data_IF_200011570609
#
_entry.id   IF_200011570609
#
_cell.length_a   1.000
_cell.length_b   1.000
_cell.length_c   1.000
_cell.angle_alpha   90.00
_cell.angle_beta   90.00
_cell.angle_gamma   90.00
#
_symmetry.space_group_name_H-M   'P 1'
#
loop_
_entity.id
_entity.type
_entity.pdbx_description
1 polymer ?
#
# COMPACT_ATOMS: atom_id res chain seq x y z
N UNK A 1 -31.34 -21.92 -30.38
CA UNK A 1 -31.09 -23.20 -31.37
C UNK A 1 -31.38 -24.08 -29.98
N UNK A 2 -32.12 -24.95 -30.45
CA UNK A 2 -32.59 -26.17 -28.82
C UNK A 2 -32.14 -27.65 -29.55
N UNK A 3 -31.71 -28.13 -28.65
CA UNK A 3 -31.23 -30.06 -28.80
C UNK A 3 -32.87 -30.96 -28.64
N UNK A 4 -33.60 -30.22 -27.47
CA UNK A 4 -35.10 -31.07 -26.93
C UNK A 4 -36.28 -29.78 -26.72
N UNK A 5 -36.97 -30.20 -26.35
CA UNK A 5 -38.09 -29.58 -25.61
C UNK A 5 -37.61 -28.97 -24.05
N UNK A 6 -36.50 -29.05 -23.17
CA UNK A 6 -35.82 -28.83 -22.30
C UNK A 6 -34.67 -28.39 -22.49
N UNK A 7 -33.89 -28.70 -23.23
CA UNK A 7 -32.43 -28.13 -23.62
C UNK A 7 -31.96 -27.40 -25.22
N UNK A 8 -31.04 -26.09 -24.40
CA UNK A 8 -30.73 -25.09 -25.62
C UNK A 8 -29.19 -24.92 -25.93
N UNK A 9 -28.53 -24.99 -26.93
CA UNK A 9 -27.42 -24.87 -27.21
C UNK A 9 -26.75 -23.60 -27.17
N UNK A 10 -28.25 -22.44 -27.56
CA UNK A 10 -27.70 -21.21 -27.71
C UNK A 10 -29.31 -20.34 -27.61
N UNK A 11 -28.70 -19.28 -26.80
CA UNK A 11 -30.01 -18.37 -26.84
C UNK A 11 -30.50 -17.31 -27.83
N UNK A 12 -31.65 -16.68 -27.95
CA UNK A 12 -31.79 -15.80 -28.66
C UNK A 12 -31.60 -14.25 -28.29
N UNK A 13 -31.53 -14.57 -27.25
CA UNK A 13 -31.74 -13.30 -26.09
C UNK A 13 -30.12 -13.56 -26.05
N UNK A 14 -29.53 -11.92 -26.31
CA UNK A 14 -27.90 -12.31 -25.78
C UNK A 14 -27.90 -12.43 -24.30
N UNK A 15 -28.59 -11.93 -23.59
CA UNK A 15 -28.28 -11.45 -22.10
C UNK A 15 -28.43 -12.83 -21.40
N UNK A 16 -28.91 -14.05 -22.12
CA UNK A 16 -29.53 -15.49 -21.36
C UNK A 16 -28.40 -16.41 -22.11
N UNK A 17 -28.32 -17.10 -21.31
CA UNK A 17 -27.74 -18.77 -21.52
C UNK A 17 -28.85 -19.90 -21.13
N UNK A 18 -28.03 -21.13 -21.89
CA UNK A 18 -28.85 -22.29 -21.59
C UNK A 18 -28.52 -22.80 -20.83
N UNK A 19 -29.15 -23.63 -20.10
CA UNK A 19 -29.59 -24.13 -18.14
C UNK A 19 -29.95 -25.17 -18.82
N UNK A 20 -28.92 -26.59 -18.02
CA UNK A 20 -29.54 -27.85 -18.51
C UNK A 20 -31.00 -28.16 -18.11
N UNK A 21 -31.56 -28.89 -18.65
CA UNK A 21 -33.46 -29.12 -18.48
C UNK A 21 -33.72 -27.71 -18.18
N UNK A 22 -33.81 -26.54 -18.95
CA UNK A 22 -34.24 -25.07 -18.23
C UNK A 22 -34.36 -24.01 -19.54
N UNK A 23 -34.11 -24.86 -20.68
CA UNK A 23 -33.97 -24.25 -21.96
C UNK A 23 -32.98 -22.75 -21.91
N UNK A 24 -33.63 -21.44 -21.88
CA UNK A 24 -32.86 -20.03 -21.78
C UNK A 24 -32.99 -19.37 -20.34
N UNK A 25 -33.28 -20.02 -19.03
CA UNK A 25 -33.40 -19.45 -17.80
C UNK A 25 -32.56 -19.11 -17.10
N UNK A 26 -31.08 -19.44 -17.56
CA UNK A 26 -29.83 -18.75 -16.90
C UNK A 26 -29.67 -17.56 -17.63
N UNK A 27 -29.02 -16.73 -16.87
CA UNK A 27 -28.45 -15.11 -17.59
C UNK A 27 -27.03 -15.39 -17.61
N UNK A 28 -26.45 -14.71 -18.63
CA UNK A 28 -24.48 -14.58 -19.06
C UNK A 28 -23.73 -13.68 -17.91
N UNK A 29 -22.75 -13.98 -17.47
CA UNK A 29 -21.80 -13.39 -16.75
C UNK A 29 -22.36 -11.34 -16.99
N UNK A 30 -22.44 -11.02 -15.27
CA UNK A 30 -22.58 -9.34 -15.89
C UNK A 30 -24.27 -9.20 -15.62
N UNK A 31 -24.66 -10.50 -15.46
CA UNK A 31 -26.35 -10.35 -15.45
C UNK A 31 -26.99 -11.34 -14.52
N UNK A 32 -28.35 -11.03 -13.88
CA UNK A 32 -28.74 -11.85 -12.93
C UNK A 32 -30.51 -11.99 -13.87
N UNK A 33 -31.21 -13.10 -13.20
CA UNK A 33 -32.56 -13.02 -13.53
C UNK A 33 -32.97 -12.63 -12.44
N UNK A 34 -34.34 -11.39 -12.79
CA UNK A 34 -35.17 -11.17 -12.13
C UNK A 34 -36.19 -10.84 -13.02
N UNK A 35 -37.70 -11.68 -12.30
CA UNK A 35 -38.78 -12.09 -13.41
C UNK A 35 -38.49 -13.07 -14.12
N UNK A 36 -38.65 -12.17 -15.36
CA UNK A 36 -38.46 -12.81 -16.88
C UNK A 36 -37.52 -12.17 -17.77
N UNK A 37 -36.60 -11.27 -17.14
CA UNK A 37 -35.27 -10.77 -17.48
C UNK A 37 -34.10 -10.70 -16.98
N UNK A 38 -32.93 -10.79 -17.60
CA UNK A 38 -31.74 -10.75 -17.35
C UNK A 38 -31.19 -9.20 -17.53
N UNK A 39 -31.10 -9.17 -15.72
CA UNK A 39 -30.94 -7.34 -15.07
C UNK A 39 -29.62 -7.14 -15.11
N UNK A 40 -28.83 -5.77 -15.35
CA UNK A 40 -27.24 -6.22 -15.72
C UNK A 40 -26.98 -5.87 -13.56
N UNK A 41 -25.75 -6.92 -13.36
CA UNK A 41 -24.96 -6.47 -12.11
C UNK A 41 -25.09 -5.69 -11.85
N UNK A 42 -24.57 -5.36 -10.49
CA UNK A 42 -24.05 -3.91 -9.96
C UNK A 42 -22.30 -3.67 -10.86
N UNK A 43 -21.96 -2.55 -10.42
CA UNK A 43 -20.46 -2.53 -11.61
C UNK A 43 -19.50 -2.96 -10.98
N UNK A 44 -18.76 -3.63 -11.52
CA UNK A 44 -17.54 -4.30 -11.24
C UNK A 44 -18.02 -5.78 -10.26
N UNK A 45 -19.39 -6.16 -10.69
CA UNK A 45 -19.37 -7.70 -10.21
C UNK A 45 -19.89 -8.43 -11.97
N UNK A 46 -18.81 -9.59 -11.79
CA UNK A 46 -18.89 -10.30 -12.71
C UNK A 46 -20.01 -11.33 -12.87
N UNK A 47 -20.47 -12.14 -11.89
CA UNK A 47 -22.10 -12.81 -11.20
C UNK A 47 -22.25 -12.16 -10.24
N UNK A 48 -23.66 -12.36 -10.23
CA UNK A 48 -24.21 -11.64 -8.64
C UNK A 48 -25.74 -12.43 -8.99
N UNK A 49 -26.46 -12.51 -7.30
CA UNK A 49 -27.26 -13.28 -7.30
C UNK A 49 -28.50 -12.02 -7.35
N UNK A 50 -28.48 -11.00 -6.96
CA UNK A 50 -29.31 -9.58 -7.39
C UNK A 50 -28.65 -8.43 -7.80
N UNK A 51 -28.98 -7.56 -7.79
CA UNK A 51 -28.03 -6.31 -7.91
C UNK A 51 -27.59 -5.58 -6.97
N UNK A 52 -28.15 -6.17 -5.49
CA UNK A 52 -26.91 -5.75 -4.21
C UNK A 52 -25.96 -6.86 -4.06
N UNK A 53 -26.04 -8.43 -4.33
CA UNK A 53 -25.34 -9.58 -3.46
C UNK A 53 -24.77 -9.64 -5.29
N UNK A 54 -23.03 -9.57 -5.49
CA UNK A 54 -22.53 -10.22 -6.06
C UNK A 54 -21.63 -11.02 -5.27
N UNK A 55 -21.31 -12.29 -5.76
CA UNK A 55 -20.85 -13.43 -5.74
C UNK A 55 -19.61 -13.93 -6.56
N UNK A 56 -19.34 -12.85 -8.11
CA UNK A 56 -17.43 -12.95 -7.77
C UNK A 56 -17.54 -12.05 -8.75
N UNK A 57 -16.61 -11.15 -8.15
CA UNK A 57 -15.71 -9.74 -9.11
C UNK A 57 -15.12 -9.75 -10.13
N UNK A 58 -15.51 -8.99 -11.31
CA UNK A 58 -14.18 -8.57 -12.25
C UNK A 58 -13.22 -8.30 -11.61
N UNK A 59 -12.09 -8.62 -12.07
CA UNK A 59 -10.76 -8.57 -11.77
C UNK A 59 -10.20 -6.94 -12.27
N UNK A 60 -10.82 -7.04 -13.58
CA UNK A 60 -10.23 -5.61 -14.31
C UNK A 60 -10.39 -4.55 -13.19
N UNK A 61 -9.19 -3.66 -13.63
CA UNK A 61 -9.53 -2.44 -12.15
C UNK A 61 -9.17 -2.77 -11.28
N UNK A 62 -8.40 -3.60 -10.45
CA UNK A 62 -7.62 -3.80 -9.22
C UNK A 62 -8.30 -4.27 -8.74
N UNK A 63 -9.72 -4.66 -8.61
CA UNK A 63 -10.79 -5.85 -7.86
C UNK A 63 -10.33 -7.29 -7.23
N UNK A 64 -10.72 -7.49 -5.81
CA UNK A 64 -10.69 -8.46 -5.68
C UNK A 64 -11.60 -9.69 -6.43
N UNK A 65 -10.96 -10.52 -6.26
CA UNK A 65 -11.98 -11.81 -7.42
C UNK A 65 -13.02 -11.96 -6.54
N UNK A 66 -13.05 -12.44 -5.56
CA UNK A 66 -13.70 -12.75 -4.22
C UNK A 66 -14.63 -11.57 -3.59
N UNK A 67 -15.60 -11.35 -3.55
CA UNK A 67 -16.43 -10.10 -2.93
C UNK A 67 -16.42 -10.48 -1.38
N UNK A 68 -16.85 -9.13 -0.66
CA UNK A 68 -16.57 -8.65 1.18
C UNK A 68 -18.12 -8.36 1.47
N UNK A 69 -18.69 -9.27 1.57
CA UNK A 69 -20.49 -8.91 1.92
C UNK A 69 -21.46 -8.43 0.78
N UNK A 70 -21.15 -9.13 -0.04
CA UNK A 70 -21.44 -9.22 -1.70
C UNK A 70 -21.00 -7.49 -2.23
N UNK A 71 -20.19 -7.22 -1.58
CA UNK A 71 -19.58 -6.03 -2.48
C UNK A 71 -18.25 -6.28 -2.93
N UNK A 72 -17.69 -5.89 -4.10
CA UNK A 72 -16.47 -6.33 -5.15
C UNK A 72 -15.60 -4.70 -3.94
N UNK A 73 -14.28 -5.59 -3.42
CA UNK A 73 -13.30 -4.34 -2.92
C UNK A 73 -11.61 -4.58 -3.48
N UNK A 74 -11.02 -3.64 -3.52
CA UNK A 74 -9.72 -3.76 -4.12
C UNK A 74 -8.97 -3.98 -3.53
N UNK A 75 -8.05 -5.01 -4.55
CA UNK A 75 -6.88 -5.60 -3.86
C UNK A 75 -5.67 -5.19 -2.58
N UNK A 76 -5.02 -5.58 -1.83
CA UNK A 76 -4.03 -4.80 -1.46
C UNK A 76 -3.39 -3.54 -2.09
N UNK A 77 -2.94 -2.55 -1.58
CA UNK A 77 -2.91 -1.30 -2.00
C UNK A 77 -3.19 -0.33 -3.25
N UNK A 78 -4.48 -0.63 -2.72
CA UNK A 78 -5.30 -0.19 -3.96
C UNK A 78 -6.67 0.49 -3.07
N UNK A 79 -7.23 1.64 -3.48
CA UNK A 79 -8.49 2.01 -2.79
C UNK A 79 -9.42 2.63 -4.09
N UNK A 80 -10.61 2.53 -3.24
CA UNK A 80 -12.01 2.52 -4.33
C UNK A 80 -11.81 3.96 -4.37
N UNK A 81 -12.25 4.80 -5.69
CA UNK A 81 -12.67 5.72 -5.87
C UNK A 81 -13.75 6.18 -6.77
N UNK A 82 -14.58 6.28 -5.40
CA UNK A 82 -16.44 6.90 -6.00
C UNK A 82 -16.99 7.16 -7.75
N UNK A 83 -15.51 7.94 -7.81
CA UNK A 83 -15.68 9.09 -8.90
C UNK A 83 -15.10 8.32 -10.37
N UNK A 84 -14.31 7.51 -10.34
CA UNK A 84 -13.96 6.84 -11.26
C UNK A 84 -14.22 5.33 -11.23
N UNK A 85 -14.75 5.05 -10.48
CA UNK A 85 -15.43 3.98 -9.69
C UNK A 85 -14.23 2.94 -10.24
N UNK A 86 -13.03 2.75 -9.59
CA UNK A 86 -11.90 2.11 -10.13
C UNK A 86 -10.95 1.91 -9.13
N UNK A 87 -10.33 1.17 -8.64
CA UNK A 87 -9.24 1.28 -7.58
C UNK A 87 -7.99 1.34 -8.17
N UNK A 88 -7.82 2.42 -7.32
CA UNK A 88 -6.46 3.65 -7.64
C UNK A 88 -5.30 3.00 -6.69
N UNK A 89 -4.40 3.49 -6.94
CA UNK A 89 -3.34 2.91 -5.69
C UNK A 89 -2.55 3.62 -4.98
N UNK A 90 -2.33 3.22 -3.65
CA UNK A 90 -2.30 4.22 -2.79
C UNK A 90 -0.99 5.21 -2.72
N UNK A 91 -0.13 4.93 -3.81
CA UNK A 91 1.24 5.73 -4.10
C UNK A 91 0.16 6.99 -4.74
N UNK A 92 -0.41 7.02 -5.35
CA UNK A 92 -1.47 7.71 -6.19
C UNK A 92 -1.98 8.80 -5.58
N UNK A 93 -2.90 7.98 -4.62
CA UNK A 93 -4.15 8.40 -3.43
C UNK A 93 -3.19 9.51 -2.72
N UNK A 94 -2.61 8.97 -1.78
CA UNK A 94 -1.58 9.60 -1.09
C UNK A 94 -0.74 10.13 -1.06
N UNK A 95 0.30 8.59 -1.27
CA UNK A 95 2.00 9.70 -1.01
C UNK A 95 2.05 8.63 -1.77
N UNK A 96 3.48 8.87 -3.07
CA UNK A 96 4.22 7.93 -3.76
C UNK A 96 5.09 6.76 -3.29
N UNK A 97 5.59 7.20 -1.85
CA UNK A 97 6.13 6.34 -0.96
C UNK A 97 4.80 5.28 -0.12
N UNK A 98 3.92 5.15 -0.30
CA UNK A 98 2.53 4.77 0.61
C UNK A 98 2.54 3.00 -0.46
N UNK A 99 2.88 2.38 -0.06
CA UNK A 99 2.71 0.85 -0.58
C UNK A 99 1.06 0.09 0.20
N UNK A 100 0.89 0.76 1.31
CA UNK A 100 -1.04 -0.12 1.93
C UNK A 100 -1.55 1.35 2.52
N UNK A 101 -2.96 1.35 2.89
CA UNK A 101 -3.41 2.16 2.97
C UNK A 101 -5.19 1.99 3.13
N UNK A 102 -5.60 2.87 3.78
CA UNK A 102 -6.98 3.30 3.86
C UNK A 102 -6.94 4.41 2.72
N UNK A 103 -8.36 4.91 2.94
CA UNK A 103 -8.95 6.06 2.52
C UNK A 103 -8.31 7.36 2.54
N UNK A 104 -7.49 7.33 3.87
CA UNK A 104 -7.08 8.63 4.55
C UNK A 104 -5.40 8.44 5.05
N UNK A 105 -5.24 7.46 5.13
CA UNK A 105 -4.11 6.92 6.21
C UNK A 105 -3.16 5.91 5.21
N UNK A 106 -1.64 6.06 5.29
CA UNK A 106 -1.34 5.73 4.48
C UNK A 106 -0.64 3.92 6.28
N UNK A 107 -0.39 2.74 5.73
CA UNK A 107 -0.17 2.09 6.96
C UNK A 107 1.07 1.49 6.59
N UNK A 108 1.40 1.39 5.40
CA UNK A 108 3.16 0.56 5.28
C UNK A 108 3.26 1.91 3.95
N UNK A 109 4.48 1.97 4.35
CA UNK A 109 5.72 2.17 3.20
C UNK A 109 6.12 0.91 2.15
N UNK A 110 6.90 1.80 1.27
CA UNK A 110 7.97 1.23 0.35
C UNK A 110 8.85 0.83 0.59
N UNK A 111 9.67 1.08 1.72
CA UNK A 111 11.00 1.41 2.41
C UNK A 111 11.29 1.33 3.77
N UNK A 112 12.08 0.59 4.06
CA UNK A 112 12.40 0.49 5.56
C UNK A 112 12.64 1.34 6.50
N UNK A 113 13.40 2.34 5.73
CA UNK A 113 13.63 3.97 6.07
C UNK A 113 12.40 4.84 6.58
N UNK A 114 11.08 4.40 5.87
CA UNK A 114 10.41 4.92 5.71
C UNK A 114 9.28 4.83 6.94
N UNK A 115 8.11 5.69 8.01
CA UNK A 115 7.13 5.17 8.19
C UNK A 115 5.93 5.67 8.54
N UNK A 116 5.19 5.54 8.57
CA UNK A 116 4.00 6.07 8.07
C UNK A 116 3.30 7.03 8.76
N UNK A 117 2.94 7.81 9.10
CA UNK A 117 2.78 8.94 9.82
C UNK A 117 0.86 9.45 8.49
N UNK A 118 0.08 9.57 9.82
CA UNK A 118 -1.09 9.98 8.75
C UNK A 118 -1.35 9.42 7.23
N UNK A 119 -1.12 10.56 6.53
CA UNK A 119 -1.41 9.80 5.07
C UNK A 119 -0.20 10.16 4.02
N UNK A 120 1.13 10.53 5.38
CA UNK A 120 2.64 10.44 4.52
C UNK A 120 3.56 9.12 5.20
N UNK A 121 4.74 9.02 4.17
CA UNK A 121 5.53 7.71 4.62
C UNK A 121 7.07 9.11 4.92
N UNK A 122 7.45 9.05 5.94
CA UNK A 122 8.51 10.03 6.18
C UNK A 122 9.69 9.28 6.57
N UNK A 123 10.79 10.13 6.54
CA UNK A 123 12.19 9.52 6.55
C UNK A 123 11.67 9.04 8.89
N UNK A 124 12.26 7.67 8.90
CA UNK A 124 12.50 7.39 10.47
C UNK A 124 13.42 8.06 11.61
N UNK A 125 13.11 7.94 12.67
CA UNK A 125 14.51 8.72 13.67
C UNK A 125 15.53 8.20 12.75
N UNK A 126 17.05 9.03 13.15
CA UNK A 126 18.48 8.88 12.72
C UNK A 126 18.08 8.86 10.85
N UNK A 127 16.95 9.30 10.25
CA UNK A 127 17.54 9.70 9.03
C UNK A 127 16.63 11.34 8.82
N UNK A 128 17.65 12.22 7.87
CA UNK A 128 17.10 13.61 7.72
C UNK A 128 16.14 13.37 6.46
N UNK A 129 14.90 13.89 5.80
CA UNK A 129 14.71 14.41 4.65
C UNK A 129 15.47 15.32 3.50
N UNK A 130 16.14 15.31 2.64
CA UNK A 130 16.85 15.86 1.72
C UNK A 130 15.58 16.87 0.77
N UNK A 131 15.91 18.20 0.26
CA UNK A 131 14.77 18.80 -0.63
C UNK A 131 14.59 18.49 -1.67
N UNK A 132 15.10 16.98 -2.30
CA UNK A 132 14.31 15.81 -2.99
C UNK A 132 14.03 14.42 -2.77
N UNK A 133 13.46 15.10 -1.40
CA UNK A 133 12.92 13.86 -0.44
C UNK A 133 13.26 12.66 -0.20
N UNK A 134 14.52 12.35 -0.43
CA UNK A 134 15.50 11.14 -0.09
C UNK A 134 15.31 11.27 1.58
N UNK A 135 15.60 10.15 1.94
CA UNK A 135 16.30 10.16 3.13
C UNK A 135 17.36 9.29 3.64
N UNK A 136 18.82 10.54 4.26
CA UNK A 136 19.76 10.33 4.37
C UNK A 136 20.07 9.63 5.80
N UNK A 137 20.97 8.83 6.48
CA UNK A 137 21.45 8.40 7.81
C UNK A 137 22.00 9.46 8.21
N UNK A 138 21.67 10.06 9.29
CA UNK A 138 22.22 10.98 10.32
C UNK A 138 23.89 10.87 10.44
N UNK A 139 24.25 9.73 10.57
CA UNK A 139 25.71 9.34 10.70
C UNK A 139 26.29 9.70 9.34
N UNK A 140 25.55 9.78 8.22
CA UNK A 140 26.52 9.47 6.73
C UNK A 140 27.51 10.96 6.73
N UNK A 141 26.94 12.11 7.26
CA UNK A 141 28.09 13.36 7.16
C UNK A 141 28.17 14.17 8.70
N UNK A 142 27.39 13.45 9.77
CA UNK A 142 27.81 13.89 10.82
C UNK A 142 28.36 12.59 11.86
N UNK A 143 29.72 12.22 11.53
CA UNK A 143 30.00 10.90 12.82
C UNK A 143 29.83 10.69 13.93
N UNK A 144 29.08 9.56 14.31
CA UNK A 144 28.60 9.23 15.21
C UNK A 144 27.39 10.15 16.00
N UNK A 145 26.38 10.63 14.61
CA UNK A 145 25.59 11.54 15.05
C UNK A 145 23.93 10.44 14.84
N UNK A 146 22.95 10.30 15.99
CA UNK A 146 22.30 8.97 16.21
C UNK A 146 21.09 9.83 15.83
N UNK A 147 20.65 11.13 15.93
CA UNK A 147 19.42 12.22 15.51
C UNK A 147 19.98 13.45 15.08
N UNK A 148 19.32 13.68 13.99
CA UNK A 148 19.28 14.62 13.27
C UNK A 148 18.28 15.68 12.81
N UNK A 149 17.92 17.18 12.56
CA UNK A 149 17.36 17.55 11.84
C UNK A 149 17.42 17.88 10.21
N UNK A 150 18.75 17.67 9.83
CA UNK A 150 19.99 17.80 8.84
C UNK A 150 20.85 17.77 8.77
N UNK A 151 21.69 17.89 7.27
CA UNK A 151 23.13 17.54 6.88
C UNK A 151 24.26 17.83 7.87
N UNK A 152 23.62 19.33 9.05
CA UNK A 152 24.76 20.11 9.75
C UNK A 152 23.83 20.34 10.79
N UNK A 153 23.32 19.27 11.40
CA UNK A 153 22.32 19.94 12.73
C UNK A 153 21.46 17.95 13.33
N UNK A 154 22.90 18.03 14.05
CA UNK A 154 22.58 16.58 15.07
C UNK A 154 21.78 17.21 16.12
N UNK A 155 21.32 16.44 16.66
CA UNK A 155 20.20 16.42 18.23
C UNK A 155 20.57 15.21 19.46
N UNK A 156 21.16 14.19 18.41
CA UNK A 156 21.49 13.38 19.86
C UNK A 156 23.11 12.27 19.25
N UNK A 157 23.60 12.55 20.17
CA UNK A 157 25.19 11.66 19.71
C UNK A 157 25.02 10.15 20.01
N UNK A 158 26.09 9.31 19.50
CA UNK A 158 26.05 8.00 20.03
C UNK A 158 26.53 8.03 21.29
N UNK A 159 26.60 6.94 22.18
CA UNK A 159 27.28 6.61 23.25
C UNK A 159 29.20 7.26 23.14
N UNK A 160 29.68 8.27 24.04
CA UNK A 160 31.21 8.07 23.83
C UNK A 160 31.66 9.75 22.75
N UNK A 161 30.57 10.16 22.41
CA UNK A 161 30.23 11.29 21.48
C UNK A 161 29.79 12.21 22.41
N UNK A 162 30.33 13.67 22.32
CA UNK A 162 29.44 14.74 23.02
C UNK A 162 28.95 15.66 22.10
N UNK A 163 27.90 16.27 22.29
CA UNK A 163 27.31 17.14 21.15
C UNK A 163 27.39 18.56 21.27
N UNK A 164 28.09 19.14 20.17
CA UNK A 164 28.80 20.62 20.39
C UNK A 164 27.37 21.36 19.62
N UNK A 165 26.33 22.30 20.54
CA UNK A 165 25.51 22.75 20.16
C UNK A 165 25.70 23.91 18.85
N UNK A 166 27.07 24.38 19.19
CA UNK A 166 27.36 25.37 18.11
C UNK A 166 27.34 25.17 16.77
N UNK A 167 28.15 24.02 16.80
CA UNK A 167 28.63 23.45 14.86
C UNK A 167 27.21 22.32 14.86
N UNK A 168 26.65 21.86 15.97
CA UNK A 168 25.07 20.73 15.46
C UNK A 168 26.60 19.35 15.40
N UNK A 169 27.40 19.14 15.51
CA UNK A 169 28.06 18.23 15.26
C UNK A 169 28.65 17.34 16.38
N UNK A 170 28.43 15.63 16.45
CA UNK A 170 29.35 14.98 17.46
C UNK A 170 30.97 15.26 17.85
N UNK A 171 31.43 15.31 18.85
CA UNK A 171 32.78 15.05 19.35
C UNK A 171 33.10 13.69 19.97
N UNK A 172 33.69 12.72 19.41
CA UNK A 172 33.64 11.32 19.78
C UNK A 172 35.22 10.89 20.08
N UNK A 173 36.22 11.68 19.91
CA UNK A 173 37.78 10.73 20.01
C UNK A 173 38.22 10.85 21.33
N UNK A 174 37.52 11.79 22.44
CA UNK A 174 38.25 11.75 23.81
C UNK A 174 38.12 10.51 24.58
N UNK A 175 37.38 9.41 23.93
CA UNK A 175 37.93 7.99 24.59
C UNK A 175 38.96 7.57 24.31
N UNK A 176 38.85 7.78 22.48
CA UNK A 176 39.77 6.48 22.50
C UNK A 176 41.55 7.34 22.77
N UNK A 177 41.17 8.96 22.62
CA UNK A 177 42.41 9.64 23.12
C UNK A 177 42.92 9.61 24.35
N UNK A 178 42.34 9.40 25.53
CA UNK A 178 42.30 8.89 26.65
C UNK A 178 43.27 7.64 26.77
N UNK A 179 42.69 6.73 25.70
CA UNK A 179 42.96 5.07 26.66
C UNK A 179 44.25 5.21 25.37
N UNK A 180 44.23 5.96 24.44
CA UNK A 180 45.51 6.09 23.77
C UNK A 180 47.04 6.21 24.60
N UNK A 181 46.09 7.82 25.49
CA UNK A 181 47.28 8.40 25.86
C UNK A 181 47.66 7.75 27.52
N UNK A 182 46.84 7.08 27.84
CA UNK A 182 46.83 6.13 29.38
C UNK A 182 47.97 4.81 28.95
N UNK A 183 47.48 4.52 27.55
CA UNK A 183 48.26 3.08 27.14
C UNK A 183 50.06 3.42 26.79
N UNK A 184 49.99 4.71 26.21
CA UNK A 184 51.32 5.41 26.31
C UNK A 184 52.42 6.02 27.30
N UNK A 185 51.11 6.39 28.37
CA UNK A 185 52.21 6.58 29.24
C UNK A 185 52.50 5.11 30.54
N UNK A 186 51.66 4.23 30.43
CA UNK A 186 51.95 3.03 30.70
C UNK A 186 53.51 1.87 30.21
N UNK A 187 53.41 2.80 29.10
CA UNK A 187 54.74 2.04 28.33
C UNK A 187 55.84 2.97 28.50
N UNK A 188 55.75 4.03 29.17
CA UNK A 188 56.62 4.96 29.00
C UNK A 188 56.86 5.05 30.80
N UNK A 189 56.75 4.03 31.38
CA UNK A 189 57.08 3.99 33.28
C UNK A 189 57.33 2.11 32.98
#
# INVERSE_FOLDING_TARGET
>A
NCTSATDCEKCIDENRKPVPGKMCEGCNDGYYLSEESCLTCSKNCKVCEDQTKCVKCAVENFFEETPVDGTCVCIEGYVYDTKTQTCDPCKDKLNEFCSLCSTEKCSVCNAEYLEAKEKDCVCKEGYYTTSWEACVPCDRHINGCVLCDGKDSCSKCKDGYTLNKTSGKCNGAIKMVIIMVTIALALLF
#
